data_IF_911034017094
#
_entry.id   IF_911034017094
#
_cell.length_a   1.000
_cell.length_b   1.000
_cell.length_c   1.000
_cell.angle_alpha   90.00
_cell.angle_beta   90.00
_cell.angle_gamma   90.00
#
_symmetry.space_group_name_H-M   'P 1'
#
loop_
_entity.id
_entity.type
_entity.pdbx_description
1 polymer ?
#
# COMPACT_ATOMS: atom_id res chain seq x y z
N UNK A 1 -6.41 1.49 10.01
CA UNK A 1 -6.54 2.69 8.64
C UNK A 1 -5.97 4.36 9.29
N UNK A 2 -5.10 4.17 8.60
CA UNK A 2 -4.37 6.13 8.82
C UNK A 2 -4.53 6.63 7.98
N UNK A 3 -5.45 7.19 7.18
CA UNK A 3 -5.93 7.61 6.22
C UNK A 3 -7.10 8.57 6.93
N UNK A 4 -6.27 10.26 6.54
CA UNK A 4 -7.11 11.14 7.25
C UNK A 4 -5.60 12.05 8.48
N UNK A 5 -4.60 10.81 9.20
CA UNK A 5 -3.87 11.25 9.84
C UNK A 5 -2.80 11.97 9.32
N UNK A 6 -2.65 13.08 10.07
CA UNK A 6 -1.62 14.28 9.74
C UNK A 6 -0.04 13.48 10.06
N UNK A 7 1.47 13.26 9.20
CA UNK A 7 2.47 13.15 9.71
C UNK A 7 3.43 14.24 9.18
N UNK A 8 4.29 14.42 10.04
CA UNK A 8 5.51 14.98 10.07
C UNK A 8 6.76 14.25 9.76
N UNK A 9 7.68 14.46 8.43
CA UNK A 9 8.91 13.78 7.87
C UNK A 9 10.25 14.63 8.82
N UNK A 10 11.43 14.18 8.87
CA UNK A 10 12.36 14.55 10.04
C UNK A 10 12.45 16.18 9.57
N UNK A 11 12.71 16.98 8.03
CA UNK A 11 12.69 17.97 7.69
C UNK A 11 11.69 18.77 7.94
N UNK A 12 10.82 18.38 8.66
CA UNK A 12 9.52 19.28 9.16
C UNK A 12 8.13 19.33 8.14
N UNK A 13 8.50 18.93 7.04
CA UNK A 13 7.12 18.77 6.17
C UNK A 13 5.95 17.66 6.55
N UNK A 14 5.01 18.27 5.67
CA UNK A 14 4.04 17.50 6.40
C UNK A 14 2.61 16.77 5.44
N UNK A 15 2.28 15.83 5.43
CA UNK A 15 1.10 15.21 5.03
C UNK A 15 0.16 14.82 5.39
N UNK A 16 -0.98 14.72 4.96
CA UNK A 16 -2.20 13.97 5.19
C UNK A 16 -2.27 12.61 4.32
N UNK A 17 -2.40 11.47 5.53
CA UNK A 17 -2.46 10.01 4.98
C UNK A 17 -3.62 10.03 4.10
N UNK A 18 -3.35 9.58 2.51
CA UNK A 18 -4.26 9.11 1.66
C UNK A 18 -5.25 7.57 1.84
N UNK A 19 -6.03 6.78 1.46
CA UNK A 19 -6.65 5.42 2.03
C UNK A 19 -4.69 4.46 1.38
N UNK A 20 -4.99 2.97 1.64
CA UNK A 20 -4.07 2.20 1.02
C UNK A 20 -4.71 2.00 -0.75
N UNK A 21 -5.68 1.86 -1.08
CA UNK A 21 -5.71 1.63 -2.56
C UNK A 21 -6.94 2.35 -2.57
N UNK A 22 -7.52 2.35 -4.26
CA UNK A 22 -9.15 3.35 -4.74
C UNK A 22 -9.91 2.52 -4.04
N UNK A 23 -10.54 1.27 -4.52
CA UNK A 23 -11.37 0.45 -4.04
C UNK A 23 -11.39 -0.93 -3.13
N UNK A 24 -12.41 -1.20 -2.27
CA UNK A 24 -12.44 -2.46 -1.60
C UNK A 24 -13.46 -3.43 -1.92
N UNK A 25 -12.79 -4.16 -2.60
CA UNK A 25 -13.28 -5.47 -3.58
C UNK A 25 -14.16 -6.40 -2.88
N UNK A 26 -13.25 -6.89 -1.29
CA UNK A 26 -13.95 -7.70 -0.26
C UNK A 26 -13.30 -6.92 0.90
N UNK A 27 -14.23 -7.09 2.06
CA UNK A 27 -14.13 -7.43 3.84
C UNK A 27 -14.24 -7.95 4.51
N UNK A 28 -13.47 -8.94 5.17
CA UNK A 28 -14.35 -9.37 6.65
C UNK A 28 -13.56 -9.14 7.58
N UNK A 29 -13.67 -9.68 8.44
CA UNK A 29 -12.47 -9.37 10.23
C UNK A 29 -11.46 -10.09 10.13
N UNK A 30 -10.74 -11.09 8.77
CA UNK A 30 -9.41 -11.00 9.02
C UNK A 30 -8.64 -10.57 8.13
N UNK A 31 -9.17 -10.44 6.53
CA UNK A 31 -8.76 -9.63 6.06
C UNK A 31 -9.59 -8.74 5.36
N UNK A 32 -8.96 -7.14 4.21
CA UNK A 32 -9.47 -6.68 3.69
C UNK A 32 -8.51 -6.37 2.38
N UNK A 33 -9.35 -6.46 0.71
CA UNK A 33 -8.86 -6.59 -0.59
C UNK A 33 -9.02 -5.35 -1.04
N UNK A 34 -7.90 -4.30 -1.63
CA UNK A 34 -8.34 -3.74 -1.93
C UNK A 34 -7.88 -4.09 -3.77
N UNK A 35 -8.54 -3.19 -4.51
CA UNK A 35 -8.15 -2.65 -6.17
C UNK A 35 -7.34 -1.85 -5.94
N UNK A 36 -6.28 -1.37 -6.96
CA UNK A 36 -5.15 -0.69 -7.41
C UNK A 36 -5.01 -0.42 -8.47
N UNK A 37 -5.27 0.63 -9.64
CA UNK A 37 -5.37 0.99 -10.51
C UNK A 37 -4.74 2.42 -10.73
N UNK A 38 -3.91 2.04 -11.25
CA UNK A 38 -3.03 3.75 -11.84
C UNK A 38 -2.93 3.54 -13.38
N UNK A 39 -3.17 4.41 -13.90
CA UNK A 39 -2.41 4.96 -15.07
C UNK A 39 -0.84 5.27 -15.33
N UNK A 40 -0.30 5.50 -16.28
CA UNK A 40 0.82 6.08 -16.71
C UNK A 40 1.07 7.81 -16.11
N UNK A 41 2.26 7.34 -14.68
CA UNK A 41 2.28 8.65 -14.53
C UNK A 41 1.54 9.07 -13.03
N UNK A 42 0.31 8.16 -12.87
CA UNK A 42 -0.37 8.27 -11.79
C UNK A 42 0.32 7.75 -10.21
N UNK A 43 -0.10 8.18 -10.00
CA UNK A 43 0.21 7.74 -7.92
C UNK A 43 -1.06 7.26 -6.99
N UNK A 44 -0.32 7.02 -6.15
CA UNK A 44 -1.44 5.92 -4.85
C UNK A 44 -0.57 7.58 -4.33
N UNK A 45 -0.92 8.25 -3.40
CA UNK A 45 -0.30 9.34 -2.47
C UNK A 45 0.41 8.44 -1.50
N UNK A 46 0.55 9.84 -0.66
CA UNK A 46 1.24 9.52 0.85
C UNK A 46 0.27 8.40 1.56
N UNK A 47 0.60 7.24 1.68
CA UNK A 47 -0.17 6.30 2.80
C UNK A 47 0.90 5.35 3.30
N UNK A 48 0.01 4.71 4.44
CA UNK A 48 1.03 3.47 5.40
C UNK A 48 -0.05 2.49 5.66
N UNK A 49 0.91 1.27 5.05
CA UNK A 49 0.30 -0.35 5.71
C UNK A 49 0.67 -0.51 6.86
N UNK A 50 -0.69 -0.41 8.39
CA UNK A 50 -0.27 -0.93 9.48
C UNK A 50 -0.25 -2.41 9.31
N UNK A 51 -0.70 -3.15 8.60
CA UNK A 51 -1.13 -4.34 8.49
C UNK A 51 -0.37 -5.20 7.13
N UNK A 52 0.63 -6.41 8.15
CA UNK A 52 1.41 -7.29 6.87
C UNK A 52 0.30 -7.19 5.78
N UNK A 53 0.94 -7.37 4.10
CA UNK A 53 -0.29 -7.53 2.97
C UNK A 53 0.59 -8.22 2.26
N UNK A 54 -0.32 -8.61 1.03
CA UNK A 54 0.32 -9.58 -0.27
C UNK A 54 -0.20 -8.86 -1.23
N UNK A 55 0.32 -8.39 -2.22
CA UNK A 55 0.08 -7.91 -3.19
C UNK A 55 -0.08 -8.87 -4.56
N UNK A 56 -0.72 -8.96 -5.38
CA UNK A 56 -1.04 -9.85 -6.79
C UNK A 56 -1.40 -8.78 -7.75
N UNK A 57 -0.03 -9.31 -8.54
CA UNK A 57 -0.07 -7.99 -10.05
C UNK A 57 -0.60 -8.54 -10.47
N UNK A 58 -1.94 -7.88 -11.09
CA UNK A 58 -2.62 -8.45 -12.21
C UNK A 58 -2.44 -7.97 -13.71
N UNK A 59 -1.38 -7.22 -13.95
CA UNK A 59 -0.65 -6.94 -15.12
C UNK A 59 0.90 -6.53 -15.00
N UNK A 60 2.38 -6.71 -15.81
CA UNK A 60 3.14 -5.92 -15.62
C UNK A 60 3.24 -4.83 -15.71
N UNK A 61 3.99 -4.38 -14.50
CA UNK A 61 3.99 -3.16 -14.05
C UNK A 61 5.72 -2.62 -13.97
N UNK A 62 5.98 -1.19 -13.96
CA UNK A 62 7.09 -0.41 -13.30
C UNK A 62 6.60 0.55 -12.51
N UNK A 63 7.33 0.33 -11.44
CA UNK A 63 7.18 1.29 -10.02
C UNK A 63 8.13 1.78 -9.70
N UNK A 64 7.92 3.30 -8.79
CA UNK A 64 8.93 3.69 -7.92
C UNK A 64 7.88 3.89 -6.77
N UNK A 65 8.68 3.64 -5.56
CA UNK A 65 8.40 3.86 -4.29
C UNK A 65 9.11 5.00 -3.28
N UNK A 66 9.02 6.40 -3.51
CA UNK A 66 9.38 7.15 -2.69
C UNK A 66 9.43 7.08 -1.18
N UNK A 67 10.43 7.25 -0.40
CA UNK A 67 9.80 6.90 1.06
C UNK A 67 9.69 8.32 1.67
N UNK A 68 8.85 8.94 2.45
CA UNK A 68 7.94 10.12 2.63
C UNK A 68 9.32 11.11 4.05
N UNK A 69 10.10 10.15 4.52
CA UNK A 69 11.28 10.92 5.22
C UNK A 69 12.71 10.76 4.25
N UNK A 70 12.48 10.40 3.21
CA UNK A 70 13.76 11.15 2.18
C UNK A 70 14.13 9.75 2.04
N UNK A 71 15.27 9.71 1.33
CA UNK A 71 15.85 8.21 0.75
C UNK A 71 15.66 8.26 -0.69
N UNK A 72 16.76 7.00 -0.80
CA UNK A 72 16.80 6.71 -2.79
C UNK A 72 15.68 5.61 -2.83
N UNK A 73 15.06 6.07 -4.17
CA UNK A 73 13.49 5.92 -3.99
C UNK A 73 13.80 3.94 -4.61
N UNK A 74 13.15 3.59 -3.90
CA UNK A 74 13.08 1.72 -4.89
C UNK A 74 12.20 1.79 -6.12
N UNK A 75 13.17 1.05 -7.21
CA UNK A 75 12.00 0.72 -8.48
C UNK A 75 11.82 -0.91 -8.21
N UNK A 76 10.58 -0.60 -8.72
CA UNK A 76 10.24 -2.13 -8.48
C UNK A 76 9.38 -2.94 -10.16
N UNK A 77 10.07 -3.52 -10.22
CA UNK A 77 9.35 -4.48 -11.77
C UNK A 77 8.20 -5.53 -10.99
N UNK A 78 6.91 -5.55 -11.25
CA UNK A 78 6.10 -6.45 -11.13
C UNK A 78 5.57 -7.07 -12.27
N UNK A 79 5.87 -8.79 -12.53
CA UNK A 79 5.31 -9.16 -13.43
C UNK A 79 3.91 -9.79 -13.47
N UNK A 80 3.66 -10.06 -14.42
CA UNK A 80 1.86 -10.86 -14.56
C UNK A 80 1.60 -11.52 -13.44
N UNK A 81 0.78 -11.81 -12.54
CA UNK A 81 0.82 -12.92 -11.46
C UNK A 81 1.88 -12.68 -10.51
N UNK A 82 2.65 -11.60 -10.39
CA UNK A 82 3.75 -11.49 -9.53
C UNK A 82 3.26 -11.49 -8.23
N UNK A 83 3.31 -12.27 -7.02
CA UNK A 83 3.08 -12.17 -5.43
C UNK A 83 4.29 -11.72 -4.72
N UNK A 84 3.76 -10.93 -3.85
CA UNK A 84 4.34 -10.71 -3.00
C UNK A 84 4.38 -10.20 -1.38
N UNK A 85 4.71 -10.44 -0.17
CA UNK A 85 4.66 -10.73 1.04
C UNK A 85 5.04 -9.28 0.99
N UNK A 86 4.62 -8.26 2.29
CA UNK A 86 5.52 -7.28 3.04
C UNK A 86 4.63 -6.75 4.19
N UNK A 87 5.73 -7.14 5.09
CA UNK A 87 5.60 -6.40 6.42
C UNK A 87 5.27 -4.54 6.50
N UNK A 88 4.11 -4.87 7.79
CA UNK A 88 3.93 -3.06 7.87
C UNK A 88 5.45 -2.14 7.91
N UNK A 89 5.17 -0.59 7.04
CA UNK A 89 6.54 -0.09 6.77
C UNK A 89 6.56 1.35 6.71
N UNK A 90 7.60 2.22 6.28
CA UNK A 90 7.33 3.35 6.52
C UNK A 90 6.17 3.96 5.68
N UNK A 91 6.09 5.29 5.85
CA UNK A 91 5.05 6.08 4.75
C UNK A 91 5.59 6.17 3.74
N UNK A 92 4.80 6.47 2.44
CA UNK A 92 5.34 5.69 0.78
C UNK A 92 4.34 6.31 0.14
N UNK A 93 4.91 6.82 -1.29
CA UNK A 93 4.26 7.29 -2.32
C UNK A 93 4.65 5.84 -3.43
N UNK A 94 3.20 5.88 -3.99
CA UNK A 94 3.48 5.02 -5.54
C UNK A 94 3.02 5.36 -6.49
N UNK A 95 4.11 5.35 -7.36
CA UNK A 95 3.88 5.95 -8.68
C UNK A 95 3.94 5.40 -9.58
N UNK A 96 3.30 4.73 -10.49
CA UNK A 96 3.31 3.98 -11.77
C UNK A 96 4.20 5.15 -13.16
N UNK A 97 5.54 4.59 -12.75
CA UNK A 97 6.50 5.50 -13.78
C UNK A 97 6.65 4.47 -14.88
N UNK A 98 5.82 3.24 -15.61
CA UNK A 98 5.61 2.72 -16.63
C UNK A 98 4.95 3.08 -17.88
N UNK A 99 4.96 2.41 -18.69
CA UNK A 99 3.87 2.90 -19.81
C UNK A 99 2.14 2.17 -20.35
N UNK A 100 2.45 1.45 -19.29
CA UNK A 100 1.04 0.06 -19.46
C UNK A 100 0.12 0.90 -17.67
N UNK A 101 -1.27 0.61 -17.59
CA UNK A 101 -1.63 0.40 -16.60
C UNK A 101 -1.26 -0.38 -14.91
N UNK A 102 -0.60 0.45 -14.27
CA UNK A 102 -0.30 -0.73 -12.81
C UNK A 102 -1.97 -1.40 -12.45
N UNK A 103 -2.02 -2.35 -12.18
CA UNK A 103 -3.18 -3.03 -11.74
C UNK A 103 -3.01 -4.22 -11.00
N UNK A 104 -3.60 -4.22 -9.56
CA UNK A 104 -2.97 -5.19 -8.85
C UNK A 104 -4.12 -5.37 -7.61
N UNK A 105 -4.50 -6.39 -7.07
CA UNK A 105 -4.95 -6.83 -5.67
C UNK A 105 -3.79 -6.46 -4.44
N UNK A 106 -4.43 -5.60 -3.56
CA UNK A 106 -3.80 -5.89 -2.48
C UNK A 106 -4.68 -6.51 -1.33
N UNK A 107 -3.89 -7.08 -0.52
CA UNK A 107 -4.98 -8.24 0.38
C UNK A 107 -3.72 -7.91 1.71
N UNK A 108 -4.42 -6.69 2.48
CA UNK A 108 -4.06 -6.12 3.92
C UNK A 108 -4.67 -8.18 4.77
N UNK A 109 -3.86 -8.42 6.12
CA UNK A 109 -3.75 -9.31 6.80
C UNK A 109 -4.34 -8.62 8.15
N UNK A 110 -5.57 -8.53 8.82
CA UNK A 110 -5.97 -7.92 9.44
C UNK A 110 -5.67 -8.32 10.73
N UNK A 111 -5.44 -9.52 10.98
CA UNK A 111 -5.44 -10.89 12.33
C UNK A 111 -3.76 -10.40 12.64
N UNK A 112 -2.90 -10.61 11.53
CA UNK A 112 -1.35 -10.44 11.77
C UNK A 112 -0.66 -9.07 12.20
N UNK A 113 -1.27 -7.97 12.07
CA UNK A 113 -0.84 -6.66 12.37
C UNK A 113 -2.47 -5.80 13.23
N UNK A 114 -1.93 -4.73 13.85
CA UNK A 114 -2.83 -3.49 13.94
C UNK A 114 -4.22 -3.70 15.17
N UNK A 115 -4.80 -4.67 14.69
CA UNK A 115 -5.94 -5.28 15.09
C UNK A 115 -5.98 -7.08 15.84
N UNK A 116 -5.21 -6.50 17.16
CA UNK A 116 -5.50 -8.18 18.13
C UNK A 116 -6.83 -7.97 17.95
N UNK A 117 -8.29 -8.31 18.16
CA UNK A 117 -9.52 -8.08 18.96
C UNK A 117 -8.82 -8.99 20.04
N UNK A 118 -9.70 -8.63 21.25
CA UNK A 118 -9.17 -9.26 22.29
C UNK A 118 -9.75 -10.64 22.27
N UNK A 119 -8.36 -12.09 22.10
CA UNK A 119 -9.18 -13.14 22.51
C UNK A 119 -10.39 -13.67 23.11
N UNK A 120 -11.23 -13.59 22.46
CA UNK A 120 -12.41 -14.11 23.45
C UNK A 120 -12.36 -15.19 23.32
N UNK A 121 -11.52 -14.82 25.64
CA UNK A 121 -11.71 -15.75 26.08
C UNK A 121 -12.61 -17.47 26.18
N UNK A 122 -12.25 -18.41 26.05
CA UNK A 122 -12.88 -19.69 26.55
C UNK A 122 -11.97 -20.27 27.70
#
# INVERSE_FOLDING_TARGET
>A
MSEGTVVTASDGSQVTLAPVGQTIVFENEHVRVWEIVLEPGEQQPWHQHLNPYVVISLGPADNRIDPFDGGEPRLVHEPLGGVVYREPGEVHMLTNRGTTPYHCRLIELKYLGGHVPPATGD
#
